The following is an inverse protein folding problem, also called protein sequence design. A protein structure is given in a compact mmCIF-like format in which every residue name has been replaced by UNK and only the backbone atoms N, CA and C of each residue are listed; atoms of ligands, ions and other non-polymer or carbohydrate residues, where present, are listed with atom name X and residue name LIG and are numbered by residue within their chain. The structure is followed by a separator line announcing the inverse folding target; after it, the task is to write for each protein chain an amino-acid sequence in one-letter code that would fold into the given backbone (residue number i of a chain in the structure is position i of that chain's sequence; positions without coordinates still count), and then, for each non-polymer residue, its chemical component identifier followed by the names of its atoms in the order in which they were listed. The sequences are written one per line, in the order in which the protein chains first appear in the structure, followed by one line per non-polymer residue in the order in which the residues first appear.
data_IF_906823675736
#
_entry.id   IF_906823675736
#
_cell.length_a   1.000
_cell.length_b   1.000
_cell.length_c   1.000
_cell.angle_alpha   90.00
_cell.angle_beta   90.00
_cell.angle_gamma   90.00
#
_symmetry.space_group_name_H-M   'P 1'
#
loop_
_entity.id
_entity.type
_entity.pdbx_description
1 polymer ?
#
# COMPACT_ATOMS: atom_id res chain seq x y z
N UNK A 1 13.79 9.66 -7.28
CA UNK A 1 14.13 8.41 -7.15
C UNK A 1 13.29 7.01 -6.82
N UNK A 2 12.03 7.75 -5.84
CA UNK A 2 11.16 7.39 -5.21
C UNK A 2 9.76 7.56 -6.23
N UNK A 3 9.56 7.94 -6.86
CA UNK A 3 8.60 8.57 -8.22
C UNK A 3 8.60 6.96 -9.12
N UNK A 4 9.64 6.70 -9.45
CA UNK A 4 10.34 5.61 -10.79
C UNK A 4 9.91 4.13 -10.16
N UNK A 5 10.16 4.09 -8.44
CA UNK A 5 9.78 2.82 -7.27
C UNK A 5 8.24 2.95 -7.68
N UNK A 6 7.74 3.89 -7.61
CA UNK A 6 6.20 3.95 -7.99
C UNK A 6 5.31 3.29 -8.89
N UNK A 7 5.85 3.51 -10.46
CA UNK A 7 5.77 3.68 -11.52
C UNK A 7 6.19 2.09 -11.88
N UNK A 8 6.85 1.43 -11.55
CA UNK A 8 7.65 0.35 -11.36
C UNK A 8 7.13 -0.96 -10.35
N UNK A 9 6.21 -0.31 -9.23
CA UNK A 9 6.13 -1.20 -8.27
C UNK A 9 4.69 -2.36 -8.80
N UNK A 10 4.86 -3.35 -7.72
CA UNK A 10 3.96 -4.35 -7.80
C UNK A 10 3.44 -5.19 -6.48
N UNK A 11 2.56 -5.64 -6.76
CA UNK A 11 2.10 -6.25 -5.69
C UNK A 11 1.60 -7.92 -5.65
N UNK A 12 1.32 -8.16 -4.41
CA UNK A 12 0.73 -9.76 -4.47
C UNK A 12 -0.67 -9.66 -4.42
N UNK A 13 -1.47 -10.75 -5.35
CA UNK A 13 -3.43 -10.57 -4.82
C UNK A 13 -3.24 -12.48 -5.24
N UNK A 14 -4.78 -12.21 -3.98
CA UNK A 14 -5.46 -13.54 -4.49
C UNK A 14 -6.67 -13.01 -5.06
N UNK A 15 -6.38 -13.92 -6.29
CA UNK A 15 -7.97 -13.49 -7.36
C UNK A 15 -8.99 -14.57 -7.18
N UNK A 16 -10.00 -14.55 -7.00
CA UNK A 16 -11.49 -15.34 -7.04
C UNK A 16 -11.18 -16.40 -7.82
N UNK A 17 -11.35 -17.87 -7.00
CA UNK A 17 -10.91 -19.25 -7.63
C UNK A 17 -9.46 -19.28 -8.13
N UNK A 18 -8.49 -19.06 -7.16
CA UNK A 18 -7.04 -19.05 -8.01
C UNK A 18 -6.68 -19.24 -6.12
N UNK A 19 -6.19 -20.96 -6.18
CA UNK A 19 -5.43 -21.11 -4.94
C UNK A 19 -4.03 -20.76 -4.14
N UNK A 20 -3.31 -19.96 -5.53
CA UNK A 20 -1.89 -19.25 -5.49
C UNK A 20 -2.44 -17.71 -4.98
N UNK A 21 -1.10 -16.94 -4.49
CA UNK A 21 -0.98 -15.65 -4.16
C UNK A 21 -0.15 -15.37 -6.01
N UNK A 22 -0.83 -14.59 -6.64
CA UNK A 22 0.01 -13.75 -7.98
C UNK A 22 0.23 -12.67 -8.04
N UNK A 23 1.69 -12.58 -8.63
CA UNK A 23 2.11 -10.89 -8.59
C UNK A 23 1.70 -10.02 -9.71
N UNK A 24 0.84 -8.79 -9.48
CA UNK A 24 0.37 -7.95 -10.65
C UNK A 24 1.31 -7.90 -11.23
N UNK A 25 0.59 -6.91 -12.38
CA UNK A 25 1.49 -6.53 -13.54
C UNK A 25 2.21 -4.65 -12.88
N UNK A 26 3.63 -4.04 -13.36
CA UNK A 26 3.49 -2.77 -12.99
C UNK A 26 2.49 -1.98 -12.37
N UNK A 27 2.94 -1.51 -12.38
CA UNK A 27 1.58 0.06 -11.65
C UNK A 27 1.44 0.32 -13.12
N UNK A 28 2.28 0.86 -14.60
CA UNK A 28 2.43 1.37 -15.10
C UNK A 28 1.13 0.51 -16.28
N UNK A 29 1.26 -0.29 -15.79
CA UNK A 29 0.45 -1.62 -16.88
C UNK A 29 -0.62 -2.27 -16.28
N UNK A 30 -0.82 -2.16 -14.90
CA UNK A 30 -2.06 -2.68 -14.52
C UNK A 30 -2.99 -1.68 -15.00
N UNK A 31 -4.25 -2.37 -14.96
CA UNK A 31 -5.51 -1.73 -15.75
C UNK A 31 -6.90 -1.79 -14.59
N UNK A 32 -6.56 -2.85 -13.89
CA UNK A 32 -7.59 -3.15 -12.33
C UNK A 32 -7.60 -1.56 -11.70
N UNK A 33 -8.60 -1.47 -11.04
CA UNK A 33 -8.17 -0.40 -10.30
C UNK A 33 -8.07 -0.74 -9.00
N UNK A 34 -8.73 -1.44 -8.26
CA UNK A 34 -8.10 -2.20 -7.04
C UNK A 34 -7.01 -3.26 -6.92
N UNK A 35 -6.28 -3.98 -7.88
CA UNK A 35 -5.01 -3.64 -8.02
C UNK A 35 -4.38 -2.37 -7.78
N UNK A 36 -4.60 -1.35 -8.82
CA UNK A 36 -4.06 -0.07 -8.35
C UNK A 36 -4.01 -0.18 -7.59
N UNK A 37 -4.83 0.15 -6.54
CA UNK A 37 -5.21 0.61 -5.07
C UNK A 37 -4.59 0.18 -4.19
N UNK A 38 -4.26 -1.39 -4.25
CA UNK A 38 -2.99 -1.81 -3.81
C UNK A 38 -1.79 -2.16 -3.51
N UNK A 39 -1.31 -2.03 -5.16
CA UNK A 39 -0.14 -1.49 -5.60
C UNK A 39 0.47 -0.12 -5.14
N UNK A 40 -0.31 0.75 -5.24
CA UNK A 40 -0.06 2.23 -4.42
C UNK A 40 0.12 1.95 -2.97
N UNK A 41 -0.79 1.43 -2.23
CA UNK A 41 -1.03 1.81 -0.68
C UNK A 41 0.17 0.73 -0.10
N UNK A 42 0.70 -0.34 -0.47
CA UNK A 42 1.53 -1.44 -0.84
C UNK A 42 3.50 -0.61 -0.64
N UNK A 43 3.02 -0.15 -1.98
CA UNK A 43 4.73 0.73 -2.24
C UNK A 43 4.62 1.96 -1.29
N UNK A 44 3.54 2.59 -0.82
CA UNK A 44 3.47 3.74 0.02
C UNK A 44 4.02 3.62 1.52
N UNK A 45 3.53 2.20 1.73
CA UNK A 45 3.67 2.00 3.33
C UNK A 45 5.47 1.15 3.30
N UNK A 46 5.35 0.76 2.26
CA UNK A 46 7.55 0.10 2.15
C UNK A 46 8.19 1.35 2.05
N UNK A 47 7.55 2.66 1.47
CA UNK A 47 8.81 3.77 1.23
C UNK A 47 8.26 4.62 2.60
N UNK A 48 7.32 4.90 3.24
CA UNK A 48 7.18 5.03 4.69
C UNK A 48 8.61 4.33 5.48
N UNK A 49 8.18 2.77 6.20
CA UNK A 49 9.05 1.96 7.01
C UNK A 49 10.52 2.92 6.33
N UNK A 50 11.17 2.60 5.24
CA UNK A 50 12.39 3.00 4.59
C UNK A 50 12.68 3.95 4.97
N UNK A 51 11.77 5.08 5.07
CA UNK A 51 12.24 6.48 5.48
C UNK A 51 12.22 6.80 6.83
N UNK A 52 11.09 6.10 8.12
CA UNK A 52 11.15 6.04 9.25
C UNK A 52 12.47 5.69 9.88
N UNK A 53 12.91 4.41 9.09
CA UNK A 53 14.02 3.71 9.51
C UNK A 53 15.17 3.96 9.60
N UNK A 54 15.42 5.29 7.53
CA UNK A 54 16.46 6.27 7.59
C UNK A 54 16.58 6.96 8.78
N UNK A 55 15.64 7.49 9.30
CA UNK A 55 15.49 8.72 10.34
C UNK A 55 15.93 8.17 11.57
N UNK A 56 16.06 7.03 11.95
CA UNK A 56 16.13 6.06 13.21
C UNK A 56 15.19 6.23 14.36
N UNK A 57 13.69 6.42 13.72
CA UNK A 57 12.40 6.73 14.92
C UNK A 57 12.71 5.41 15.12
N UNK A 58 12.26 5.61 16.56
CA UNK A 58 11.73 4.35 17.42
C UNK A 58 10.42 4.14 17.73
N UNK A 59 9.84 3.40 16.90
CA UNK A 59 7.87 3.44 16.61
C UNK A 59 7.28 3.73 18.39
N UNK A 60 8.29 3.18 19.42
CA UNK A 60 7.67 3.54 20.86
C UNK A 60 7.31 4.52 20.82
N UNK A 61 8.55 5.73 20.43
CA UNK A 61 8.68 6.81 20.93
C UNK A 61 8.58 7.76 19.94
N UNK A 62 7.48 7.85 18.88
CA UNK A 62 6.95 8.45 17.76
C UNK A 62 5.22 7.96 17.82
N UNK A 63 4.80 9.21 17.31
CA UNK A 63 3.09 9.42 16.86
C UNK A 63 3.09 9.02 15.61
N UNK A 64 2.55 8.44 14.81
CA UNK A 64 1.78 8.56 13.08
C UNK A 64 0.77 9.20 13.45
N UNK A 65 0.59 10.65 13.28
CA UNK A 65 -0.56 11.54 12.80
C UNK A 65 -1.04 11.28 11.59
N UNK A 66 -1.95 10.77 11.52
CA UNK A 66 -2.81 10.91 10.19
C UNK A 66 -4.29 11.61 10.35
N UNK A 67 -4.28 12.22 8.99
CA UNK A 67 -5.06 12.68 8.95
C UNK A 67 -6.90 12.20 8.44
N UNK A 68 -7.51 11.13 8.67
CA UNK A 68 -8.35 10.54 9.43
C UNK A 68 -9.78 11.22 9.49
N UNK A 69 -10.66 10.98 8.25
CA UNK A 69 -11.93 12.00 8.97
C UNK A 69 -12.54 10.29 9.56
N UNK A 70 -13.58 10.52 10.48
CA UNK A 70 -14.64 9.78 10.98
C UNK A 70 -15.27 8.98 9.92
N UNK A 71 -15.70 9.61 9.22
CA UNK A 71 -16.49 8.52 7.69
C UNK A 71 -15.52 7.60 7.04
N UNK A 72 -14.02 7.85 7.07
CA UNK A 72 -12.95 6.86 6.62
C UNK A 72 -13.19 5.68 7.45
N UNK A 73 -12.83 5.53 8.83
CA UNK A 73 -13.48 4.17 9.95
C UNK A 73 -14.31 3.51 9.36
N UNK A 74 -15.71 4.17 9.38
CA UNK A 74 -17.47 3.93 8.63
C UNK A 74 -16.61 2.64 7.69
N UNK A 75 -16.25 2.87 6.24
CA UNK A 75 -16.21 2.60 5.11
C UNK A 75 -14.93 1.56 4.99
N UNK A 76 -13.91 2.07 5.96
CA UNK A 76 -13.06 0.52 6.06
C UNK A 76 -13.60 -0.72 7.08
N UNK A 77 -14.19 -0.22 7.60
CA UNK A 77 -14.64 -1.35 8.40
C UNK A 77 -16.29 -2.53 8.13
N UNK A 78 -16.51 -1.48 6.25
CA UNK A 78 -17.71 -2.01 5.67
C UNK A 78 -17.55 -3.16 4.74
N UNK A 79 -16.61 -3.78 4.95
CA UNK A 79 -15.54 -4.86 3.97
C UNK A 79 -15.40 -6.00 5.05
N UNK A 80 -16.35 -6.44 5.99
CA UNK A 80 -16.69 -7.50 6.50
C UNK A 80 -17.31 -8.23 5.94
#
# INVERSE_FOLDING_TARGET
REAYTFIKGTTQVKRPGQYSVVETPMLCQTYNPEEKRKIIGDIFVKVTNDVVAELKLKPEEVLLAQGTLRPDLIESASNM
#
